data_IF_821966515256
#
_entry.id   IF_821966515256
#
_cell.length_a   1.000
_cell.length_b   1.000
_cell.length_c   1.000
_cell.angle_alpha   90.00
_cell.angle_beta   90.00
_cell.angle_gamma   90.00
#
_symmetry.space_group_name_H-M   'P 1'
#
loop_
_entity.id
_entity.type
_entity.pdbx_description
1 polymer ?
#
# COMPACT_ATOMS: atom_id res chain seq x y z
N UNK A 1 39.26 6.58 19.56
CA UNK A 1 38.93 7.97 18.43
C UNK A 1 39.19 7.84 17.13
N UNK A 2 37.89 7.73 17.28
CA UNK A 2 37.73 7.43 15.16
C UNK A 2 36.33 8.32 15.02
N UNK A 3 36.33 9.34 14.13
CA UNK A 3 35.70 10.23 13.45
C UNK A 3 34.40 9.85 13.16
N UNK A 4 33.15 10.47 13.73
CA UNK A 4 32.17 10.64 13.66
C UNK A 4 31.68 12.36 13.02
N UNK A 5 31.49 11.99 11.75
CA UNK A 5 31.07 13.35 10.71
C UNK A 5 30.49 12.90 9.51
N UNK A 6 29.07 12.41 8.52
CA UNK A 6 28.93 13.61 8.11
C UNK A 6 26.99 13.37 8.52
N UNK A 7 26.94 13.94 9.28
CA UNK A 7 25.47 14.03 9.14
C UNK A 7 24.88 15.51 9.68
N UNK A 8 25.36 16.69 8.99
CA UNK A 8 25.54 17.71 9.69
C UNK A 8 24.17 18.66 8.04
N UNK A 9 24.41 17.98 7.33
CA UNK A 9 23.85 18.35 6.03
C UNK A 9 22.22 18.15 6.14
N UNK A 10 21.92 17.02 6.99
CA UNK A 10 20.38 16.61 7.34
C UNK A 10 19.51 16.50 8.12
N UNK A 11 20.55 17.78 9.13
CA UNK A 11 20.13 17.86 10.25
C UNK A 11 18.75 18.96 10.35
N UNK A 12 18.30 19.81 9.48
CA UNK A 12 17.16 20.29 9.68
C UNK A 12 15.95 20.18 8.74
N UNK A 13 16.48 18.95 7.80
CA UNK A 13 15.15 17.80 7.34
C UNK A 13 14.50 17.21 8.35
N UNK A 14 15.30 17.08 9.11
CA UNK A 14 14.60 16.00 10.68
C UNK A 14 13.59 16.92 12.12
N UNK A 15 13.42 17.65 11.86
CA UNK A 15 12.91 18.99 12.58
C UNK A 15 11.39 19.14 11.67
N UNK A 16 11.20 18.41 10.69
CA UNK A 16 9.94 19.04 10.22
C UNK A 16 8.84 18.22 11.15
N UNK A 17 7.79 18.66 11.36
CA UNK A 17 6.52 18.65 12.35
C UNK A 17 6.44 17.53 11.63
N UNK A 18 5.47 16.37 12.50
CA UNK A 18 4.85 15.26 12.02
C UNK A 18 3.86 14.79 10.82
N UNK A 19 2.79 16.03 11.00
CA UNK A 19 2.37 16.51 9.59
C UNK A 19 2.66 16.97 8.56
N UNK A 20 3.90 17.05 8.17
CA UNK A 20 4.35 17.42 7.10
C UNK A 20 5.01 16.09 6.56
N UNK A 21 5.19 15.06 7.01
CA UNK A 21 4.97 13.12 7.25
C UNK A 21 3.84 13.07 6.44
N UNK A 22 3.07 13.47 6.72
CA UNK A 22 2.04 13.25 5.92
C UNK A 22 1.40 14.08 4.58
N UNK A 23 1.77 15.24 4.14
CA UNK A 23 1.94 15.94 3.03
C UNK A 23 2.55 15.07 2.43
N UNK A 24 4.18 14.66 2.69
CA UNK A 24 4.63 14.39 1.95
C UNK A 24 4.62 12.86 1.04
N UNK A 25 3.38 12.32 1.87
CA UNK A 25 3.07 10.27 1.31
C UNK A 25 1.93 11.23 0.52
N UNK A 26 1.02 12.33 1.16
CA UNK A 26 -0.22 12.46 0.30
C UNK A 26 0.10 12.64 -0.61
N UNK A 27 1.39 13.38 -1.10
CA UNK A 27 2.06 14.10 -2.24
C UNK A 27 2.05 13.45 -3.30
N UNK A 28 3.40 12.00 -2.33
CA UNK A 28 3.99 10.92 -3.35
C UNK A 28 2.59 9.92 -3.80
N UNK A 29 1.54 9.65 -2.96
CA UNK A 29 0.51 9.09 -3.35
C UNK A 29 -0.43 9.46 -4.38
N UNK A 30 -0.34 11.04 -3.96
CA UNK A 30 -1.29 11.70 -5.37
C UNK A 30 -0.49 11.83 -6.58
N UNK A 31 0.67 12.32 -6.58
CA UNK A 31 1.84 11.73 -7.50
C UNK A 31 1.95 10.45 -8.71
N UNK A 32 1.74 9.44 -7.83
CA UNK A 32 1.19 7.88 -8.27
C UNK A 32 0.22 7.71 -8.72
N UNK A 33 -1.09 8.65 -8.72
CA UNK A 33 -2.17 8.47 -8.98
C UNK A 33 -2.17 9.78 -10.38
N UNK A 34 -1.90 10.96 -10.34
CA UNK A 34 -1.73 11.83 -11.49
C UNK A 34 -1.03 11.55 -13.16
N UNK A 35 -1.14 9.75 -13.10
CA UNK A 35 -0.11 10.02 -14.16
C UNK A 35 1.25 9.51 -14.13
N UNK A 36 1.71 8.22 -13.41
CA UNK A 36 2.96 8.03 -13.06
C UNK A 36 3.72 7.73 -15.01
N UNK A 37 2.29 7.17 -16.31
CA UNK A 37 2.93 7.04 -16.88
C UNK A 37 3.23 8.46 -17.75
N UNK A 38 2.84 9.61 -17.40
CA UNK A 38 3.78 11.09 -17.96
C UNK A 38 4.77 11.52 -16.91
N UNK A 39 4.87 10.80 -15.90
CA UNK A 39 5.69 11.33 -15.18
C UNK A 39 7.51 10.99 -15.67
N UNK A 40 8.10 11.71 -15.50
CA UNK A 40 9.52 12.01 -15.91
C UNK A 40 10.80 11.14 -14.34
N UNK A 41 11.20 10.53 -15.34
CA UNK A 41 12.26 9.62 -14.88
C UNK A 41 12.77 10.23 -13.92
N UNK A 42 13.38 11.56 -13.43
CA UNK A 42 13.38 12.24 -11.89
C UNK A 42 12.70 12.38 -11.30
N UNK A 43 11.16 12.13 -11.75
CA UNK A 43 9.97 12.54 -10.58
C UNK A 43 9.67 10.99 -10.05
N UNK A 44 9.82 10.09 -10.89
CA UNK A 44 9.55 8.63 -10.61
C UNK A 44 10.93 7.96 -9.59
N UNK A 45 12.59 8.78 -9.96
CA UNK A 45 13.67 8.80 -8.36
C UNK A 45 13.15 9.33 -6.90
N UNK A 46 12.61 11.01 -7.38
CA UNK A 46 12.13 11.28 -6.45
C UNK A 46 11.47 11.00 -5.54
N UNK A 47 10.13 10.11 -5.90
CA UNK A 47 9.45 9.11 -5.59
C UNK A 47 9.54 8.15 -4.43
N UNK A 48 10.12 7.85 -5.14
CA UNK A 48 11.23 6.12 -4.72
C UNK A 48 12.03 6.92 -3.47
N UNK A 49 12.90 7.82 -3.54
CA UNK A 49 14.10 8.27 -2.13
C UNK A 49 12.85 8.87 -1.55
N UNK A 50 11.72 9.57 -1.81
CA UNK A 50 11.31 10.01 -0.71
C UNK A 50 10.08 8.99 0.04
N UNK A 51 9.78 7.95 -0.57
CA UNK A 51 9.42 7.13 0.49
C UNK A 51 10.61 6.17 1.20
N UNK A 52 11.93 5.97 1.08
CA UNK A 52 12.74 5.53 1.84
C UNK A 52 13.19 6.17 2.88
N UNK A 53 13.17 7.74 2.36
CA UNK A 53 13.29 8.34 3.28
C UNK A 53 12.51 8.78 4.11
N UNK A 54 11.40 8.58 4.27
CA UNK A 54 10.03 8.07 5.15
C UNK A 54 10.03 7.33 6.04
N UNK A 55 10.48 6.17 5.40
CA UNK A 55 10.34 4.97 6.34
C UNK A 55 11.92 4.93 6.92
N UNK A 56 12.57 5.24 6.42
CA UNK A 56 13.88 5.65 7.62
C UNK A 56 13.89 6.68 8.43
N UNK A 57 12.87 7.68 8.45
CA UNK A 57 12.88 8.71 9.78
C UNK A 57 11.27 7.82 10.16
N UNK A 58 10.60 7.04 10.23
CA UNK A 58 9.35 6.27 10.66
C UNK A 58 10.24 5.71 11.90
N UNK A 59 11.18 5.14 11.50
CA UNK A 59 12.40 4.52 12.18
C UNK A 59 13.32 4.89 12.95
N UNK A 60 13.81 6.13 12.56
CA UNK A 60 14.58 7.05 13.53
C UNK A 60 14.78 6.88 14.76
N UNK A 61 15.99 6.63 15.32
CA UNK A 61 15.60 5.86 16.38
C UNK A 61 15.52 4.16 17.12
N UNK A 62 15.34 3.34 15.76
CA UNK A 62 14.68 2.19 16.12
C UNK A 62 15.06 1.49 15.01
N UNK A 63 16.48 1.98 13.84
CA UNK A 63 16.81 1.70 12.80
C UNK A 63 17.71 0.35 13.11
N UNK A 64 18.72 0.38 14.26
CA UNK A 64 19.33 -0.27 14.66
C UNK A 64 18.35 -2.00 14.75
N UNK A 65 17.35 -1.48 15.66
CA UNK A 65 16.68 -2.35 16.30
C UNK A 65 15.87 -3.41 14.92
N UNK A 66 15.25 -2.38 14.20
CA UNK A 66 15.03 -2.85 13.03
C UNK A 66 16.02 -3.95 12.34
N UNK A 67 17.09 -3.75 11.83
CA UNK A 67 17.56 -4.67 10.96
C UNK A 67 18.51 -5.67 11.90
N UNK A 68 18.62 -5.73 13.06
CA UNK A 68 19.02 -6.63 14.33
C UNK A 68 19.28 -8.26 13.78
N UNK A 69 17.90 -8.47 12.65
CA UNK A 69 17.71 -9.72 12.59
C UNK A 69 18.12 -9.73 10.93
N UNK A 70 18.74 -10.73 10.36
CA UNK A 70 18.54 -11.23 8.47
C UNK A 70 17.63 -10.90 8.26
N UNK A 71 16.40 -11.61 8.88
CA UNK A 71 15.09 -11.69 8.27
C UNK A 71 14.71 -9.70 7.56
N UNK A 72 14.83 -9.10 8.31
CA UNK A 72 14.99 -7.85 8.03
C UNK A 72 15.73 -7.08 6.70
N UNK A 73 16.29 -7.48 6.47
CA UNK A 73 17.12 -6.76 5.55
C UNK A 73 16.54 -7.57 4.22
N UNK A 74 16.16 -9.14 4.35
CA UNK A 74 15.54 -9.86 3.34
C UNK A 74 14.39 -8.86 2.73
N UNK A 75 13.52 -9.10 4.10
CA UNK A 75 12.02 -8.57 3.89
C UNK A 75 12.02 -7.16 2.81
N UNK A 76 12.79 -6.29 3.63
CA UNK A 76 12.91 -5.00 3.21
C UNK A 76 13.71 -4.77 1.66
N UNK A 77 14.58 -5.75 1.50
CA UNK A 77 15.06 -5.72 0.02
C UNK A 77 14.23 -6.08 -0.72
N UNK A 78 13.09 -7.21 -0.61
CA UNK A 78 12.43 -8.44 -1.29
C UNK A 78 11.23 -6.92 -1.71
N UNK A 79 11.21 -6.40 -0.23
CA UNK A 79 9.96 -5.06 -0.56
C UNK A 79 10.28 -4.01 -1.72
N UNK A 80 11.97 -3.44 -1.65
CA UNK A 80 12.44 -2.29 -1.73
C UNK A 80 12.36 -3.01 -3.34
N UNK A 81 12.75 -4.06 -3.53
CA UNK A 81 12.48 -4.72 -5.59
C UNK A 81 11.52 -4.25 -6.06
N UNK A 82 10.33 -5.08 -5.61
CA UNK A 82 8.96 -5.08 -6.04
C UNK A 82 8.78 -3.48 -6.19
N UNK A 83 8.81 -2.59 -5.07
CA UNK A 83 8.67 -0.86 -5.58
C UNK A 83 9.46 -0.79 -6.52
N UNK A 84 10.69 -0.65 -6.81
CA UNK A 84 11.71 -0.56 -7.81
C UNK A 84 11.04 -1.03 -9.11
N UNK A 85 10.34 -2.32 -9.58
CA UNK A 85 9.53 -2.79 -10.42
C UNK A 85 8.55 -2.88 -10.66
N UNK A 86 7.73 -1.98 -9.70
CA UNK A 86 6.78 -1.45 -9.91
C UNK A 86 6.51 0.39 -10.79
N UNK A 87 7.29 0.86 -9.91
CA UNK A 87 7.88 2.39 -10.05
C UNK A 87 8.66 2.67 -11.98
N UNK A 88 9.19 1.59 -12.12
CA UNK A 88 10.00 1.82 -13.80
C UNK A 88 9.20 0.10 -14.26
N UNK A 89 7.64 -0.29 -14.04
CA UNK A 89 7.59 -0.85 -15.02
C UNK A 89 7.48 -0.69 -16.54
N UNK A 90 7.90 0.56 -16.94
CA UNK A 90 8.04 1.10 -18.66
C UNK A 90 9.26 0.49 -19.00
N UNK A 91 10.31 0.47 -18.29
CA UNK A 91 11.69 0.37 -18.67
C UNK A 91 11.95 -0.34 -18.09
N UNK A 92 11.70 -1.84 -17.85
CA UNK A 92 12.38 -3.27 -17.36
C UNK A 92 11.13 -3.88 -18.56
N UNK A 93 9.88 -3.23 -19.19
CA UNK A 93 9.27 -4.03 -19.63
C UNK A 93 9.32 -4.21 -21.37
N UNK A 94 9.91 -5.42 -21.70
CA UNK A 94 10.51 -5.55 -23.14
C UNK A 94 8.54 -5.19 -24.23
N UNK A 95 7.79 -5.13 -23.53
CA UNK A 95 6.57 -4.92 -24.36
C UNK A 95 5.39 -4.07 -23.75
N UNK A 96 4.51 -3.03 -23.89
CA UNK A 96 3.86 -2.50 -23.71
C UNK A 96 2.53 -3.23 -23.72
N UNK A 97 2.17 -3.67 -22.34
CA UNK A 97 0.84 -4.85 -22.59
C UNK A 97 -0.65 -3.94 -22.86
N UNK A 98 -0.87 -2.43 -22.78
CA UNK A 98 -1.80 -2.21 -23.05
C UNK A 98 -1.34 -1.03 -24.51
N UNK A 99 -0.72 -1.03 -25.38
CA UNK A 99 -0.34 -0.89 -26.25
C UNK A 99 -0.93 -1.73 -27.78
N UNK A 100 -2.18 -1.35 -28.04
CA UNK A 100 -2.72 -2.87 -28.70
C UNK A 100 -1.99 -2.39 -30.15
N UNK A 101 -1.06 -1.54 -30.39
CA UNK A 101 0.01 -1.76 -31.85
C UNK A 101 1.02 -2.69 -31.80
N UNK A 102 1.30 -2.99 -30.49
CA UNK A 102 2.68 -3.96 -29.87
C UNK A 102 2.03 -5.23 -29.90
N UNK A 103 0.95 -5.38 -29.95
CA UNK A 103 0.13 -6.84 -29.71
C UNK A 103 -0.20 -7.67 -30.98
N UNK A 104 0.30 -8.79 -30.98
CA UNK A 104 0.03 -9.65 -32.37
C UNK A 104 -0.71 -10.90 -31.92
N UNK A 105 -1.81 -10.92 -32.38
CA UNK A 105 -3.05 -12.37 -31.88
C UNK A 105 -2.28 -13.78 -32.22
N UNK A 106 -1.12 -13.41 -33.34
CA UNK A 106 -0.19 -14.69 -33.57
C UNK A 106 0.39 -15.34 -32.71
N UNK A 107 0.99 -14.04 -31.45
CA UNK A 107 2.19 -15.01 -30.66
C UNK A 107 0.81 -14.91 -29.18
N UNK A 108 -0.26 -15.42 -29.28
CA UNK A 108 -1.08 -15.95 -28.05
C UNK A 108 -1.11 -17.34 -27.58
N UNK A 109 -1.15 -17.36 -26.57
CA UNK A 109 -0.46 -18.38 -25.57
C UNK A 109 0.59 -19.48 -26.16
N UNK A 110 1.61 -18.25 -26.01
CA UNK A 110 2.84 -18.89 -26.83
C UNK A 110 3.84 -19.50 -24.82
N UNK A 111 3.99 -20.68 -24.92
CA UNK A 111 4.92 -21.39 -23.85
C UNK A 111 6.14 -20.27 -23.58
N UNK A 112 6.62 -20.21 -22.04
CA UNK A 112 7.90 -19.43 -21.66
C UNK A 112 9.17 -19.66 -22.77
N UNK A 113 9.74 -18.88 -22.93
CA UNK A 113 10.65 -19.35 -23.48
C UNK A 113 10.94 -19.01 -25.31
N UNK A 114 9.55 -19.14 -25.26
CA UNK A 114 8.86 -18.75 -26.92
C UNK A 114 9.31 -17.17 -27.22
N UNK A 115 10.03 -17.37 -28.69
CA UNK A 115 10.02 -16.00 -29.33
C UNK A 115 8.86 -15.61 -29.98
N UNK A 116 8.86 -14.61 -30.40
CA UNK A 116 7.08 -13.88 -31.12
C UNK A 116 7.66 -14.17 -32.70
N UNK A 117 6.66 -13.74 -33.37
CA UNK A 117 6.49 -14.32 -35.08
C UNK A 117 7.24 -13.97 -35.58
N UNK A 118 7.36 -11.99 -35.40
CA UNK A 118 8.73 -11.15 -36.24
C UNK A 118 10.06 -11.70 -35.25
N UNK A 119 9.96 -12.33 -34.31
CA UNK A 119 11.20 -12.73 -34.08
C UNK A 119 12.37 -11.56 -33.36
N UNK A 120 11.22 -10.78 -32.78
CA UNK A 120 11.91 -9.69 -31.60
C UNK A 120 12.30 -9.52 -31.21
N UNK A 121 11.15 -10.72 -30.17
CA UNK A 121 11.36 -10.79 -28.71
C UNK A 121 11.03 -11.95 -28.52
N UNK A 122 11.62 -12.53 -27.19
CA UNK A 122 11.67 -13.27 -26.30
C UNK A 122 11.01 -13.38 -24.86
N UNK A 123 9.60 -14.29 -25.07
CA UNK A 123 8.57 -13.95 -24.18
C UNK A 123 9.23 -14.98 -22.82
N UNK A 124 9.82 -14.62 -21.80
CA UNK A 124 10.69 -15.15 -20.72
C UNK A 124 10.14 -16.04 -20.00
N UNK A 125 8.62 -15.12 -19.63
CA UNK A 125 6.86 -16.04 -18.82
C UNK A 125 5.93 -16.42 -19.85
N UNK A 126 6.41 -16.64 -21.26
CA UNK A 126 5.35 -16.78 -22.35
C UNK A 126 4.16 -15.62 -22.56
N UNK A 127 3.14 -15.84 -23.16
CA UNK A 127 2.28 -14.68 -22.99
C UNK A 127 0.76 -15.28 -22.96
N UNK A 128 -0.21 -14.26 -22.93
CA UNK A 128 -1.50 -14.38 -22.56
C UNK A 128 -2.34 -14.73 -23.78
N UNK A 129 -3.98 -14.67 -23.80
CA UNK A 129 -4.69 -14.76 -24.81
C UNK A 129 -4.27 -14.26 -26.19
N UNK A 130 -4.17 -12.70 -25.43
CA UNK A 130 -3.87 -12.08 -26.40
C UNK A 130 -2.29 -11.49 -26.92
N UNK A 131 -1.57 -12.44 -26.52
CA UNK A 131 -0.05 -12.11 -27.44
C UNK A 131 0.58 -11.36 -26.37
N UNK A 132 0.16 -10.77 -25.12
CA UNK A 132 0.84 -10.11 -24.00
C UNK A 132 1.26 -10.68 -23.16
N UNK A 133 2.76 -10.28 -23.16
CA UNK A 133 3.99 -10.84 -22.83
C UNK A 133 3.41 -10.66 -21.15
N UNK A 134 4.01 -12.51 -20.47
CA UNK A 134 3.41 -12.10 -19.00
C UNK A 134 4.24 -11.78 -18.29
N UNK A 135 5.67 -11.65 -18.69
CA UNK A 135 6.68 -10.66 -17.59
C UNK A 135 6.29 -9.08 -17.78
N UNK A 136 6.04 -8.34 -18.71
CA UNK A 136 5.46 -7.27 -18.74
C UNK A 136 3.90 -7.13 -18.01
N UNK A 137 3.31 -8.02 -18.45
CA UNK A 137 1.82 -7.88 -17.58
C UNK A 137 1.78 -8.08 -15.89
N UNK A 138 3.00 -8.70 -15.43
CA UNK A 138 3.19 -8.65 -14.10
C UNK A 138 3.71 -7.47 -13.58
N UNK A 139 4.52 -6.70 -14.49
CA UNK A 139 5.24 -5.32 -13.98
C UNK A 139 4.30 -4.67 -13.68
N UNK A 140 3.52 -4.44 -14.92
CA UNK A 140 2.32 -3.40 -15.01
C UNK A 140 1.35 -3.42 -14.09
N UNK A 141 0.77 -4.62 -13.70
CA UNK A 141 -0.10 -5.48 -12.70
C UNK A 141 0.71 -4.89 -11.19
N UNK A 142 1.91 -5.46 -11.06
CA UNK A 142 2.35 -4.40 -9.60
C UNK A 142 1.87 -3.42 -9.76
N UNK A 143 2.61 -2.35 -10.66
CA UNK A 143 2.49 -0.88 -10.57
C UNK A 143 1.19 -0.55 -9.92
N UNK A 144 -0.08 -1.25 -10.92
CA UNK A 144 -1.47 -1.12 -10.35
C UNK A 144 -2.55 -1.43 -9.13
N UNK A 145 -1.53 -2.39 -8.92
CA UNK A 145 -2.02 -3.06 -7.63
C UNK A 145 -1.17 -2.62 -6.42
N UNK A 146 -0.19 -1.89 -6.28
CA UNK A 146 0.41 -1.39 -5.17
C UNK A 146 -0.57 0.19 -5.38
N UNK A 147 -0.55 1.11 -6.41
CA UNK A 147 -0.79 2.21 -6.78
C UNK A 147 -2.23 1.94 -6.18
N UNK A 148 -3.06 1.04 -6.26
CA UNK A 148 -4.58 1.43 -5.89
C UNK A 148 -4.54 1.11 -4.27
N UNK A 149 -3.65 -0.09 -3.75
CA UNK A 149 -3.99 -0.30 -2.56
C UNK A 149 -3.19 0.26 -1.28
N UNK A 150 -2.01 1.85 -2.11
CA UNK A 150 -1.63 3.00 -1.29
C UNK A 150 -2.44 3.40 -1.06
N UNK A 151 -2.89 4.06 -2.60
CA UNK A 151 -4.07 5.04 -1.86
C UNK A 151 -5.11 4.49 -1.52
N UNK A 152 -5.90 3.41 -1.34
CA UNK A 152 -6.88 3.48 -0.93
C UNK A 152 -6.39 3.43 1.20
N UNK A 153 -5.51 2.79 0.81
CA UNK A 153 -4.95 2.78 2.78
C UNK A 153 -4.96 4.11 2.92
N UNK A 154 -3.80 4.89 2.63
CA UNK A 154 -3.72 6.16 3.20
C UNK A 154 -4.83 7.38 3.15
N UNK A 155 -5.67 7.33 1.94
CA UNK A 155 -7.32 8.12 2.46
C UNK A 155 -7.96 7.40 3.43
N UNK A 156 -8.40 6.21 3.82
CA UNK A 156 -8.85 5.36 4.53
C UNK A 156 -8.46 5.55 5.77
N UNK A 157 -6.86 5.79 5.89
CA UNK A 157 -6.18 5.76 7.03
C UNK A 157 -6.42 7.59 7.70
N UNK A 158 -6.01 8.51 7.03
CA UNK A 158 -6.47 9.88 7.09
C UNK A 158 -7.97 9.96 7.84
N UNK A 159 -9.00 9.39 7.30
CA UNK A 159 -10.27 9.35 7.77
C UNK A 159 -10.73 8.54 8.68
N UNK A 160 -10.05 7.64 9.12
CA UNK A 160 -10.13 7.05 9.93
C UNK A 160 -9.20 7.71 11.77
N UNK A 161 -7.95 8.53 11.23
CA UNK A 161 -7.62 9.06 12.26
C UNK A 161 -8.55 10.15 12.55
N UNK A 162 -9.29 10.70 11.50
CA UNK A 162 -9.70 11.95 12.29
C UNK A 162 -11.32 11.43 13.11
N UNK A 163 -11.71 10.48 12.12
CA UNK A 163 -12.93 9.81 13.29
C UNK A 163 -13.05 9.11 14.38
N UNK A 164 -11.54 8.57 14.45
CA UNK A 164 -11.01 7.51 16.03
C UNK A 164 -10.49 8.66 16.73
N UNK A 165 -10.18 10.02 16.65
CA UNK A 165 -9.15 11.26 17.49
C UNK A 165 -10.82 11.70 17.82
N UNK A 166 -11.28 12.50 16.65
CA UNK A 166 -12.52 12.93 17.09
C UNK A 166 -13.45 12.37 18.29
N UNK A 167 -13.77 10.95 17.85
CA UNK A 167 -14.41 10.02 19.20
C UNK A 167 -13.84 9.90 20.61
N UNK A 168 -12.67 9.61 20.70
CA UNK A 168 -12.40 9.74 21.82
C UNK A 168 -11.80 10.84 22.47
N UNK A 169 -11.77 12.00 21.63
CA UNK A 169 -11.95 13.58 22.01
C UNK A 169 -13.21 13.84 22.92
N UNK A 170 -14.25 13.61 22.26
CA UNK A 170 -15.41 14.44 21.98
C UNK A 170 -16.46 13.38 23.26
N UNK A 171 -15.86 12.34 23.60
CA UNK A 171 -16.66 11.21 24.41
C UNK A 171 -18.15 10.84 24.40
N UNK A 172 -18.57 10.56 25.63
CA UNK A 172 -20.02 10.65 25.37
C UNK A 172 -20.67 9.29 24.37
N UNK A 173 -22.08 10.11 24.37
CA UNK A 173 -22.73 10.05 22.76
C UNK A 173 -22.20 10.21 22.23
N UNK A 174 -21.01 11.02 21.60
CA UNK A 174 -20.76 11.52 20.19
C UNK A 174 -19.46 9.84 19.74
N UNK A 175 -18.78 9.23 20.70
CA UNK A 175 -17.82 8.15 20.96
C UNK A 175 -19.12 6.68 20.65
N UNK A 176 -20.00 6.82 21.19
CA UNK A 176 -20.89 5.76 21.01
C UNK A 176 -21.75 5.67 19.60
N UNK A 177 -22.02 6.74 19.36
CA UNK A 177 -22.69 6.68 17.92
C UNK A 177 -21.76 6.16 16.57
N UNK A 178 -20.35 6.84 16.48
CA UNK A 178 -19.24 6.74 16.01
C UNK A 178 -18.79 5.47 15.78
N UNK A 179 -18.36 4.88 17.30
CA UNK A 179 -18.24 3.68 17.64
C UNK A 179 -19.18 2.71 16.83
N UNK A 180 -20.71 2.80 17.05
CA UNK A 180 -21.73 1.73 16.50
C UNK A 180 -21.68 1.59 15.08
N UNK A 181 -20.85 2.68 14.61
CA UNK A 181 -21.07 2.80 13.26
C UNK A 181 -19.62 2.23 12.33
N UNK A 182 -18.71 2.41 12.98
CA UNK A 182 -17.18 1.56 13.03
C UNK A 182 -17.68 0.25 13.52
N UNK A 183 -18.32 -0.38 14.55
CA UNK A 183 -18.45 -1.96 14.32
C UNK A 183 -20.04 -2.40 13.66
N UNK A 184 -20.94 -1.68 13.06
CA UNK A 184 -21.48 -1.88 11.90
C UNK A 184 -20.85 -2.39 10.82
N UNK A 185 -19.82 -1.58 10.10
CA UNK A 185 -18.71 -1.85 9.18
C UNK A 185 -18.12 -2.84 9.41
N UNK A 186 -17.61 -2.89 10.24
CA UNK A 186 -16.56 -4.42 10.60
C UNK A 186 -17.56 -5.44 11.40
N UNK A 187 -18.84 -5.40 10.91
CA UNK A 187 -19.74 -6.48 11.28
C UNK A 187 -19.91 -7.66 10.14
N UNK A 188 -19.23 -6.94 9.03
CA UNK A 188 -19.78 -7.54 7.07
C UNK A 188 -18.66 -7.97 6.79
N UNK A 189 -18.27 -8.62 5.98
CA UNK A 189 -17.22 -9.31 5.46
C UNK A 189 -16.60 -8.12 4.64
N UNK A 190 -15.39 -7.73 4.89
CA UNK A 190 -14.95 -6.80 3.54
C UNK A 190 -15.89 -7.27 2.17
N UNK A 191 -15.07 -8.27 1.66
CA UNK A 191 -15.03 -8.93 0.51
C UNK A 191 -16.76 -8.47 -0.14
N UNK A 192 -17.59 -8.87 0.68
CA UNK A 192 -18.99 -8.75 0.19
C UNK A 192 -18.90 -6.94 0.97
N UNK A 193 -18.81 -6.63 1.14
CA UNK A 193 -19.22 -5.01 1.50
C UNK A 193 -18.50 -4.33 0.21
N UNK A 194 -16.82 -4.82 -0.46
CA UNK A 194 -16.56 -4.10 -1.36
C UNK A 194 -17.33 -4.99 -2.43
N UNK A 195 -17.90 -5.92 -2.71
CA UNK A 195 -18.84 -6.57 -4.31
C UNK A 195 -19.88 -6.22 -4.02
N UNK A 196 -20.92 -5.48 -2.84
CA UNK A 196 -21.80 -4.54 -3.26
C UNK A 196 -21.76 -3.42 -3.51
N UNK A 197 -20.42 -2.87 -3.06
CA UNK A 197 -20.33 -1.18 -3.37
C UNK A 197 -20.07 -1.34 -4.98
N UNK A 198 -19.08 -2.06 -5.32
CA UNK A 198 -18.95 -2.27 -6.81
C UNK A 198 -19.84 -2.42 -7.82
N UNK A 199 -20.96 -2.98 -7.33
CA UNK A 199 -22.23 -3.87 -7.92
C UNK A 199 -22.96 -2.61 -8.35
N UNK A 200 -22.83 -1.34 -7.13
CA UNK A 200 -23.80 0.06 -6.84
C UNK A 200 -22.85 0.76 -8.18
N UNK A 201 -22.05 0.64 -8.34
CA UNK A 201 -20.73 2.18 -8.94
C UNK A 201 -20.58 1.57 -10.48
N UNK A 202 -20.22 0.14 -10.31
CA UNK A 202 -19.66 -0.36 -11.48
C UNK A 202 -18.52 -0.53 -11.78
N UNK A 203 -17.87 -0.75 -12.66
CA UNK A 203 -16.09 -1.00 -13.25
C UNK A 203 -15.62 0.56 -13.24
N UNK A 204 -13.99 0.31 -12.66
CA UNK A 204 -13.23 0.98 -12.49
C UNK A 204 -12.26 1.69 -11.72
N UNK A 205 -11.06 1.75 -11.98
CA UNK A 205 -10.44 1.72 -11.15
C UNK A 205 -10.48 2.87 -9.77
N UNK A 206 -10.94 4.28 -10.36
CA UNK A 206 -11.80 5.34 -9.32
C UNK A 206 -12.86 4.64 -8.19
N UNK A 207 -13.65 3.65 -8.46
CA UNK A 207 -14.42 2.86 -8.10
C UNK A 207 -13.84 1.93 -7.15
N UNK A 208 -12.86 0.87 -7.86
CA UNK A 208 -11.88 0.19 -6.80
C UNK A 208 -11.49 1.04 -5.82
N UNK A 209 -10.94 2.16 -5.89
CA UNK A 209 -10.49 2.58 -4.90
C UNK A 209 -11.36 3.05 -3.51
N UNK A 210 -12.68 4.05 -4.13
CA UNK A 210 -13.61 4.44 -3.57
C UNK A 210 -13.89 3.19 -2.48
N UNK A 211 -14.40 2.23 -3.05
CA UNK A 211 -14.62 1.11 -2.53
C UNK A 211 -13.89 0.20 -1.44
N UNK A 212 -12.89 0.46 -1.83
CA UNK A 212 -11.50 -0.15 -0.39
C UNK A 212 -11.32 1.05 0.21
N UNK A 213 -11.64 2.55 0.48
CA UNK A 213 -11.65 3.31 1.21
C UNK A 213 -12.95 2.87 2.28
N UNK A 214 -14.05 3.15 1.59
CA UNK A 214 -15.18 2.85 2.13
C UNK A 214 -15.29 1.36 3.34
N UNK A 215 -14.65 0.60 2.95
CA UNK A 215 -14.21 -0.97 3.53
C UNK A 215 -13.31 -0.67 4.51
N UNK A 216 -11.92 0.31 4.60
CA UNK A 216 -11.05 0.35 5.45
C UNK A 216 -10.77 0.91 6.60
N UNK A 217 -11.46 2.42 6.26
CA UNK A 217 -11.34 3.44 7.56
C UNK A 217 -12.09 3.19 8.84
N UNK A 218 -12.59 1.73 9.01
CA UNK A 218 -12.85 1.61 10.05
C UNK A 218 -11.86 0.68 11.25
N UNK A 219 -11.24 0.22 10.29
CA UNK A 219 -10.46 0.02 11.29
C UNK A 219 -9.03 0.70 11.78
N UNK A 220 -8.67 1.64 10.93
CA UNK A 220 -8.18 2.74 11.43
C UNK A 220 -8.45 3.70 12.86
N UNK A 221 -10.07 3.70 12.28
CA UNK A 221 -10.83 4.48 13.17
C UNK A 221 -10.82 3.92 14.71
N UNK A 222 -11.25 2.05 14.68
CA UNK A 222 -11.35 1.69 16.31
C UNK A 222 -9.90 1.90 16.79
N UNK A 223 -8.59 1.41 15.98
CA UNK A 223 -7.10 1.67 16.07
C UNK A 223 -6.57 2.54 17.19
N UNK A 224 -6.93 3.87 16.40
CA UNK A 224 -7.00 4.98 16.78
C UNK A 224 -7.45 5.65 17.94
N UNK A 225 -8.74 5.44 18.06
CA UNK A 225 -9.76 5.71 19.15
C UNK A 225 -9.07 4.48 20.58
N UNK A 226 -8.68 3.43 20.55
CA UNK A 226 -8.26 3.24 21.42
C UNK A 226 -7.02 3.55 21.87
N UNK A 227 -5.83 3.77 21.52
CA UNK A 227 -4.39 4.81 21.36
C UNK A 227 -4.83 5.60 21.81
N UNK A 228 -5.62 6.46 21.70
CA UNK A 228 -6.06 7.80 22.00
C UNK A 228 -6.64 8.05 23.11
N UNK A 229 -7.90 7.14 23.54
CA UNK A 229 -8.41 7.36 24.67
C UNK A 229 -7.37 6.45 25.86
N UNK A 230 -6.55 5.73 25.86
CA UNK A 230 -5.16 5.25 26.69
C UNK A 230 -4.17 6.49 26.18
N UNK A 231 -4.17 7.41 25.76
CA UNK A 231 -3.33 8.74 25.96
C UNK A 231 -4.01 9.68 26.63
N UNK A 232 -5.20 9.89 26.64
CA UNK A 232 -5.83 11.09 26.94
C UNK A 232 -5.82 11.44 29.09
N UNK A 233 -5.84 10.10 29.05
CA UNK A 233 -5.85 9.67 30.76
C UNK A 233 -4.08 9.93 31.32
N UNK A 234 -3.14 10.32 30.32
CA UNK A 234 -1.67 10.68 31.03
C UNK A 234 -1.26 12.11 31.27
N UNK A 235 -0.63 12.40 32.24
CA UNK A 235 -0.17 13.31 33.04
C UNK A 235 -0.19 14.37 32.07
N UNK A 236 0.70 14.48 30.88
CA UNK A 236 1.05 15.58 30.23
C UNK A 236 0.03 16.35 29.58
N UNK A 237 -1.12 14.98 29.11
CA UNK A 237 -2.50 15.94 28.73
C UNK A 237 -3.14 16.77 29.83
N UNK A 238 -3.08 16.26 30.95
CA UNK A 238 -3.70 16.75 32.26
C UNK A 238 -2.60 18.40 32.07
N UNK A 239 -1.59 18.45 32.13
CA UNK A 239 -0.50 19.24 31.98
C UNK A 239 -0.77 20.22 31.26
N UNK A 240 -1.03 19.88 29.94
CA UNK A 240 -1.48 20.71 28.85
C UNK A 240 -2.30 21.75 28.90
N UNK A 241 -3.82 21.31 29.38
CA UNK A 241 -4.72 21.30 29.36
C UNK A 241 -4.88 22.66 30.43
N UNK A 242 -3.64 22.26 31.78
CA UNK A 242 -3.49 23.15 32.83
C UNK A 242 -3.15 24.48 32.47
N UNK A 243 -2.25 24.44 31.05
CA UNK A 243 -1.52 25.63 30.75
C UNK A 243 -2.45 26.36 29.37
N UNK A 244 -3.32 25.60 29.13
CA UNK A 244 -4.83 26.17 28.89
C UNK A 244 -4.27 26.15 26.78
N UNK A 245 -3.87 24.92 26.85
CA UNK A 245 -3.85 24.84 25.32
C UNK A 245 -4.87 24.36 24.49
N UNK A 246 -5.11 24.76 23.52
CA UNK A 246 -6.27 24.54 22.64
C UNK A 246 -6.88 23.08 21.80
N UNK A 247 -7.72 22.67 22.00
CA UNK A 247 -7.93 21.39 22.10
C UNK A 247 -7.66 20.70 20.71
N UNK A 248 -7.26 21.66 19.81
CA UNK A 248 -6.81 21.52 18.64
C UNK A 248 -5.17 21.32 18.59
N UNK A 249 -4.76 22.12 19.53
CA UNK A 249 -2.78 21.80 19.71
C UNK A 249 -2.96 20.35 20.64
N UNK A 250 -3.74 19.97 21.34
CA UNK A 250 -3.31 18.92 22.25
C UNK A 250 -3.82 17.69 21.25
N UNK A 251 -4.57 17.55 20.40
CA UNK A 251 -5.34 16.60 19.57
C UNK A 251 -3.78 16.66 18.64
N UNK A 252 -3.95 17.48 18.10
CA UNK A 252 -2.39 17.51 16.37
C UNK A 252 -0.89 17.70 17.04
N UNK A 253 -0.66 18.13 18.14
CA UNK A 253 0.93 18.21 18.70
C UNK A 253 1.38 17.55 19.49
N UNK A 254 0.30 16.58 20.69
CA UNK A 254 0.24 16.03 21.59
C UNK A 254 -0.15 14.43 21.40
N UNK A 255 -1.14 14.06 20.79
CA UNK A 255 -2.39 12.95 21.17
C UNK A 255 -1.80 12.26 20.04
N UNK A 256 -2.08 13.06 18.42
CA UNK A 256 -1.54 12.13 17.34
C UNK A 256 -0.26 11.85 16.87
N UNK A 257 0.78 12.35 17.27
CA UNK A 257 2.35 11.66 17.58
C UNK A 257 2.11 10.64 18.34
N UNK A 258 2.14 10.26 18.97
CA UNK A 258 1.79 9.34 20.48
C UNK A 258 0.89 7.89 19.65
N UNK A 259 -0.14 8.22 18.58
CA UNK A 259 -1.20 7.27 17.84
C UNK A 259 -0.03 7.01 16.60
N UNK A 260 0.97 8.02 16.14
CA UNK A 260 1.44 7.17 14.94
C UNK A 260 2.01 5.30 14.96
N UNK A 261 2.68 5.40 15.79
CA UNK A 261 3.30 3.93 15.87
C UNK A 261 2.25 3.05 15.53
N UNK A 262 1.33 2.78 16.67
CA UNK A 262 -0.18 1.08 16.10
C UNK A 262 -0.30 1.81 15.09
N UNK A 263 -0.37 2.87 14.51
CA UNK A 263 -0.92 3.24 12.76
C UNK A 263 0.03 2.89 11.86
N UNK A 264 1.30 3.20 11.84
CA UNK A 264 2.18 2.01 10.97
C UNK A 264 2.18 0.65 10.91
N UNK A 265 2.45 0.26 12.04
CA UNK A 265 1.87 -1.47 12.13
C UNK A 265 0.74 -1.57 11.87
N UNK A 266 -0.23 -0.88 11.60
CA UNK A 266 -1.63 -1.41 10.89
C UNK A 266 -2.18 -1.39 9.58
N UNK A 267 -1.01 -0.53 8.99
CA UNK A 267 -1.22 0.19 7.77
C UNK A 267 -0.66 -0.73 6.88
N UNK A 268 0.74 -1.71 7.50
CA UNK A 268 1.40 -2.37 6.71
C UNK A 268 0.14 -3.69 6.24
N UNK A 269 -0.37 -4.23 7.47
CA UNK A 269 -1.22 -5.24 7.41
C UNK A 269 -2.49 -4.35 6.68
N UNK A 270 -2.92 -3.54 6.78
CA UNK A 270 -3.92 -3.40 5.47
C UNK A 270 -3.90 -3.40 4.12
N UNK A 271 -2.42 -2.42 3.96
CA UNK A 271 -1.93 -2.11 2.41
C UNK A 271 -1.95 -3.98 2.12
N UNK A 272 -1.47 -5.37 2.85
CA UNK A 272 -1.47 -6.22 2.18
C UNK A 272 -2.96 -6.85 1.76
N UNK A 273 -4.11 -6.57 2.92
CA UNK A 273 -5.28 -6.64 3.03
C UNK A 273 -5.72 -6.38 1.62
N UNK A 274 -5.40 -4.80 1.62
CA UNK A 274 -5.90 -4.19 0.46
C UNK A 274 -5.47 -4.90 -0.50
N UNK A 275 -3.96 -5.14 -1.06
CA UNK A 275 -4.08 -6.04 -2.53
C UNK A 275 -4.31 -7.27 -2.39
N UNK A 276 -4.68 -7.92 -1.89
CA UNK A 276 -5.89 -9.04 -1.71
C UNK A 276 -6.99 -8.65 -2.07
N UNK A 277 -7.82 -8.17 -1.61
CA UNK A 277 -9.27 -7.78 -1.78
C UNK A 277 -9.21 -7.20 -3.16
N UNK A 278 -8.41 -6.19 -3.40
CA UNK A 278 -8.32 -5.58 -4.87
C UNK A 278 -8.33 -6.75 -6.25
N UNK A 279 -7.13 -7.26 -5.80
CA UNK A 279 -6.80 -8.47 -6.44
C UNK A 279 -8.17 -9.65 -6.51
N UNK A 280 -8.40 -10.07 -5.66
CA UNK A 280 -10.08 -10.68 -5.78
C UNK A 280 -11.29 -10.43 -5.95
N UNK A 281 -11.02 -8.72 -5.93
CA UNK A 281 -12.65 -7.96 -6.96
C UNK A 281 -12.06 -8.32 -8.54
N UNK A 282 -10.79 -7.77 -8.94
CA UNK A 282 -9.90 -7.94 -10.15
C UNK A 282 -10.88 -9.03 -10.40
N UNK A 283 -10.20 -10.47 -9.92
CA UNK A 283 -10.34 -11.73 -10.51
C UNK A 283 -11.74 -12.19 -10.88
N UNK A 284 -12.59 -11.85 -9.76
CA UNK A 284 -14.21 -11.71 -10.17
C UNK A 284 -14.59 -11.03 -10.94
N UNK A 285 -14.14 -10.12 -11.74
CA UNK A 285 -14.27 -9.70 -12.78
C UNK A 285 -15.23 -8.15 -12.79
N UNK A 286 -15.25 -7.94 -11.52
CA UNK A 286 -16.00 -6.57 -11.20
C UNK A 286 -14.41 -5.27 -10.50
N UNK A 287 -13.71 -5.55 -10.40
CA UNK A 287 -12.28 -5.00 -10.32
C UNK A 287 -12.20 -4.00 -11.32
N UNK A 288 -10.73 -4.21 -11.68
CA UNK A 288 -10.01 -3.14 -12.42
C UNK A 288 -10.60 -2.91 -13.78
N UNK A 289 -10.94 -2.44 -14.76
CA UNK A 289 -10.90 -2.40 -16.42
C UNK A 289 -9.97 -2.99 -16.81
N UNK A 290 -10.36 -3.83 -17.77
CA UNK A 290 -9.31 -4.75 -18.77
C UNK A 290 -8.19 -3.78 -19.50
N UNK A 291 -8.32 -2.61 -19.23
CA UNK A 291 -7.65 -1.83 -20.54
C UNK A 291 -6.26 -1.35 -18.95
N UNK A 292 -6.65 -1.93 -17.65
CA UNK A 292 -5.50 -1.65 -16.84
C UNK A 292 -5.07 -2.67 -15.96
N UNK A 293 -4.54 -3.49 -16.25
CA UNK A 293 -4.43 -4.66 -15.46
C UNK A 293 -3.62 -4.56 -14.31
N UNK A 294 -4.20 -5.53 -13.17
CA UNK A 294 -4.02 -5.52 -11.75
C UNK A 294 -3.67 -7.09 -12.12
N UNK A 295 -2.82 -7.87 -11.05
CA UNK A 295 -2.40 -8.96 -11.11
C UNK A 295 -3.60 -9.63 -10.89
N UNK A 296 -4.62 -9.53 -10.05
CA UNK A 296 -5.62 -10.23 -9.90
C UNK A 296 -6.68 -10.54 -11.23
N UNK A 297 -6.74 -9.36 -11.93
CA UNK A 297 -6.93 -9.50 -13.68
C UNK A 297 -6.19 -10.67 -14.34
N UNK A 298 -4.52 -11.04 -14.49
CA UNK A 298 -4.17 -11.71 -14.85
C UNK A 298 -4.50 -12.95 -14.53
N UNK A 299 -4.53 -13.36 -13.24
CA UNK A 299 -5.11 -14.42 -12.71
C UNK A 299 -6.13 -15.20 -13.42
N UNK A 300 -6.82 -14.23 -13.27
CA UNK A 300 -8.47 -14.49 -13.71
C UNK A 300 -8.61 -14.85 -15.53
N UNK A 301 -7.71 -14.34 -16.25
CA UNK A 301 -7.79 -14.25 -17.65
C UNK A 301 -7.18 -15.80 -17.87
N UNK A 302 -5.95 -15.66 -17.28
CA UNK A 302 -5.25 -17.62 -17.45
C UNK A 302 -5.93 -18.41 -16.48
N UNK A 303 -6.43 -18.36 -15.96
CA UNK A 303 -7.27 -19.30 -14.87
C UNK A 303 -8.02 -20.65 -15.89
N UNK A 304 -8.87 -20.25 -16.74
CA UNK A 304 -9.84 -20.67 -17.97
C UNK A 304 -8.89 -21.93 -18.74
N UNK A 305 -7.54 -21.52 -18.35
CA UNK A 305 -6.62 -22.18 -19.41
C UNK A 305 -5.53 -23.42 -18.72
N UNK A 306 -5.49 -23.18 -17.76
CA UNK A 306 -4.81 -23.70 -16.19
C UNK A 306 -4.74 -25.29 -16.49
N UNK A 307 -6.33 -25.89 -16.90
CA UNK A 307 -6.21 -27.54 -17.00
C UNK A 307 -6.08 -27.56 -18.22
N UNK A 308 -6.06 -26.26 -19.31
CA UNK A 308 -5.52 -26.93 -20.91
C UNK A 308 -4.21 -26.78 -20.90
N UNK A 309 -2.95 -27.37 -19.77
CA UNK A 309 -1.52 -27.04 -19.67
C UNK A 309 -0.86 -25.53 -19.73
N UNK A 310 -1.59 -24.73 -19.95
CA UNK A 310 -0.93 -22.94 -20.08
C UNK A 310 -1.29 -22.48 -18.38
N UNK A 311 -0.52 -23.13 -17.93
CA UNK A 311 -0.44 -22.82 -16.27
C UNK A 311 0.60 -21.18 -16.05
N UNK A 312 1.09 -21.07 -16.93
CA UNK A 312 1.87 -19.89 -16.89
C UNK A 312 1.20 -18.70 -16.45
N UNK A 313 0.35 -18.60 -17.83
CA UNK A 313 -0.70 -17.39 -17.94
C UNK A 313 -1.15 -17.21 -16.49
N UNK A 314 -1.52 -18.08 -15.02
CA UNK A 314 -2.42 -17.76 -13.96
C UNK A 314 -1.21 -17.81 -13.17
N UNK A 315 -0.83 -18.93 -13.06
CA UNK A 315 0.22 -19.41 -11.94
C UNK A 315 1.34 -18.18 -12.03
N UNK A 316 2.19 -17.22 -12.87
CA UNK A 316 3.15 -16.96 -12.23
C UNK A 316 2.85 -15.35 -12.19
N UNK A 317 1.79 -14.79 -13.10
CA UNK A 317 1.28 -13.52 -11.99
C UNK A 317 0.45 -14.08 -10.21
N UNK A 318 0.24 -15.00 -9.94
CA UNK A 318 -0.13 -15.38 -8.63
C UNK A 318 0.62 -15.66 -7.82
N UNK A 319 1.88 -16.34 -7.84
CA UNK A 319 3.18 -16.37 -7.19
C UNK A 319 3.68 -14.49 -7.03
N UNK A 320 3.77 -14.04 -7.91
CA UNK A 320 4.20 -12.30 -8.08
C UNK A 320 2.90 -11.72 -6.96
N UNK A 321 1.83 -12.09 -6.92
CA UNK A 321 1.14 -11.55 -5.48
C UNK A 321 1.16 -12.27 -4.39
N UNK A 322 1.79 -13.32 -4.49
CA UNK A 322 2.04 -13.96 -3.08
C UNK A 322 3.21 -13.63 -2.62
N UNK A 323 3.93 -13.17 -3.09
CA UNK A 323 5.04 -12.78 -3.28
C UNK A 323 5.44 -11.29 -2.43
N UNK A 324 5.02 -9.99 -3.58
CA UNK A 324 4.33 -8.98 -2.17
C UNK A 324 3.38 -8.99 -1.49
N UNK A 325 2.70 -9.60 -1.12
CA UNK A 325 2.15 -9.66 0.02
C UNK A 325 3.58 -10.52 1.15
N UNK A 326 3.27 -11.24 1.15
CA UNK A 326 4.69 -12.06 2.17
C UNK A 326 5.81 -10.61 2.26
N UNK A 327 6.33 -10.12 1.52
CA UNK A 327 7.03 -9.06 1.32
C UNK A 327 6.56 -8.12 2.75
N UNK A 328 5.36 -7.48 2.32
CA UNK A 328 5.09 -6.32 3.10
C UNK A 328 4.63 -6.78 4.61
N UNK A 329 3.94 -7.90 4.43
CA UNK A 329 3.92 -8.57 5.76
C UNK A 329 4.81 -8.65 6.42
N UNK A 330 6.15 -9.20 6.55
CA UNK A 330 7.02 -9.69 6.71
C UNK A 330 7.77 -8.49 7.14
N UNK A 331 7.99 -7.35 5.99
CA UNK A 331 8.18 -5.59 7.14
C UNK A 331 7.07 -5.12 8.03
N UNK A 332 5.90 -5.41 7.89
CA UNK A 332 4.93 -5.18 8.79
C UNK A 332 5.51 -5.58 10.14
N UNK A 333 5.35 -6.97 10.13
CA UNK A 333 5.70 -7.92 11.40
C UNK A 333 7.27 -7.62 12.07
N UNK A 334 8.31 -7.00 11.63
CA UNK A 334 9.28 -6.60 11.86
C UNK A 334 9.04 -5.04 12.52
N UNK A 335 8.09 -4.36 11.66
CA UNK A 335 7.79 -2.78 12.00
C UNK A 335 6.95 -2.90 13.84
N UNK A 336 6.66 -4.08 13.86
CA UNK A 336 5.97 -4.31 14.95
C UNK A 336 6.24 -4.76 16.16
N UNK A 337 7.46 -5.26 15.40
CA UNK A 337 8.49 -5.69 16.38
C UNK A 337 9.41 -4.83 17.45
N UNK A 338 9.48 -3.86 16.22
CA UNK A 338 10.34 -2.54 16.64
C UNK A 338 9.70 -1.62 17.47
N UNK A 339 8.96 -1.48 17.07
CA UNK A 339 7.66 -0.15 17.45
C UNK A 339 7.22 -0.91 18.83
N UNK A 340 7.27 -2.06 19.33
CA UNK A 340 6.39 -2.60 20.39
C UNK A 340 7.14 -2.38 21.39
N UNK A 341 6.72 -1.40 22.20
CA UNK A 341 8.12 -1.02 24.17
C UNK A 341 7.64 -2.40 24.78
N UNK A 342 7.07 -2.88 24.35
CA UNK A 342 6.46 -3.90 25.53
C UNK A 342 7.99 -5.35 25.73
N UNK A 343 8.13 -5.28 24.53
CA UNK A 343 9.01 -6.33 23.91
C UNK A 343 10.90 -6.02 24.72
N UNK A 344 11.27 -4.57 25.07
CA UNK A 344 12.36 -4.10 25.56
C UNK A 344 12.57 -4.42 26.71
N UNK A 345 11.69 -6.06 27.43
CA UNK A 345 12.23 -5.87 28.61
C UNK A 345 13.56 -7.32 28.71
#
# INVERSE_FOLDING_TARGET
MIARRPAAALAPLMELPAWSVWGVIALSVLALFSGVEAASLPARVALLACGVWLFARALHGHLEQYFDRPAAYVSTALLLVFLVLAVFAPEFSPQNPYDLAQLSIMDGRLPPGSASSDGALVFRLGTDEQGRDIYSGILYGLRVSLTVSLVATFVAMAIGVFVGMYAAWAGGRVETVLMRLVDLQLSFPSILVALMLMAAFGRGLDKVVIALIIVQWAYYARTVRGTALAETNKDYIAAARCLGFSDARILLRHLLPNCIPPLLVISTIQVANTIVLESSLSFLGVGVPITSPSLGLLIANGYGYMLSGQYWMSMFPGVALLAIVVAINLVGDRLRDTLNPRLKR
#
